data_IF_950564129009
#
_entry.id   IF_950564129009
#
_cell.length_a   1.000
_cell.length_b   1.000
_cell.length_c   1.000
_cell.angle_alpha   90.00
_cell.angle_beta   90.00
_cell.angle_gamma   90.00
#
_symmetry.space_group_name_H-M   'P 1'
#
loop_
_entity.id
_entity.type
_entity.pdbx_description
1 polymer ?
#
# COMPACT_ATOMS: atom_id res chain seq x y z
N UNK A 1 -31.31 12.39 7.24
CA UNK A 1 -30.57 11.55 8.34
C UNK A 1 -29.48 11.75 7.65
N UNK A 2 -28.12 11.82 8.33
CA UNK A 2 -26.67 11.98 8.08
C UNK A 2 -26.81 10.43 8.64
N UNK A 3 -26.54 9.88 7.87
CA UNK A 3 -26.14 8.00 7.96
C UNK A 3 -24.49 8.67 8.53
N UNK A 4 -24.40 8.74 9.90
CA UNK A 4 -23.36 8.07 10.75
C UNK A 4 -21.93 7.19 9.98
N UNK A 5 -20.72 7.27 9.37
CA UNK A 5 -20.13 6.71 8.74
C UNK A 5 -19.92 5.06 9.49
N UNK A 6 -19.84 4.18 8.92
CA UNK A 6 -19.98 3.10 9.25
C UNK A 6 -18.52 2.73 9.67
N UNK A 7 -17.86 2.43 10.98
CA UNK A 7 -16.92 1.96 11.49
C UNK A 7 -15.66 1.23 10.77
N UNK A 8 -14.95 1.13 10.62
CA UNK A 8 -13.80 0.06 9.56
C UNK A 8 -14.16 -1.32 9.83
N UNK A 9 -14.06 -1.98 11.00
CA UNK A 9 -14.53 -2.86 11.65
C UNK A 9 -15.87 -3.75 10.92
N UNK A 10 -16.99 -2.78 10.86
CA UNK A 10 -18.57 -2.76 10.47
C UNK A 10 -18.23 -2.58 8.86
N UNK A 11 -17.80 -2.11 8.80
CA UNK A 11 -17.57 -2.12 6.86
C UNK A 11 -16.78 -3.42 6.30
N UNK A 12 -15.75 -3.79 6.65
CA UNK A 12 -15.14 -5.06 6.74
C UNK A 12 -15.68 -6.41 7.30
N UNK A 13 -16.34 -6.48 8.33
CA UNK A 13 -17.62 -7.56 8.40
C UNK A 13 -18.41 -7.48 7.62
N UNK A 14 -18.93 -6.54 6.73
CA UNK A 14 -19.96 -6.31 5.68
C UNK A 14 -19.42 -7.02 5.04
N UNK A 15 -18.63 -6.32 4.50
CA UNK A 15 -17.74 -7.23 2.91
C UNK A 15 -17.43 -8.46 3.16
N UNK A 16 -17.17 -9.21 3.91
CA UNK A 16 -16.86 -10.22 4.40
C UNK A 16 -18.16 -11.07 4.25
N UNK A 17 -18.91 -10.64 5.12
CA UNK A 17 -20.40 -11.04 5.13
C UNK A 17 -20.88 -11.65 3.23
N UNK A 18 -20.71 -10.24 2.97
CA UNK A 18 -21.44 -10.50 1.19
C UNK A 18 -20.50 -11.02 0.38
N UNK A 19 -18.91 -11.40 0.62
CA UNK A 19 -18.58 -12.55 -0.19
C UNK A 19 -18.77 -13.68 0.43
N UNK A 20 -19.00 -13.85 1.64
CA UNK A 20 -19.58 -15.34 2.02
C UNK A 20 -21.05 -15.75 1.50
N UNK A 21 -21.81 -14.71 1.05
CA UNK A 21 -23.11 -14.70 0.89
C UNK A 21 -22.88 -15.14 -0.91
N UNK A 22 -21.76 -14.51 -1.81
CA UNK A 22 -21.53 -14.71 -2.84
C UNK A 22 -21.37 -15.68 -2.96
N UNK A 23 -20.89 -16.61 -2.48
CA UNK A 23 -19.95 -18.37 -2.55
C UNK A 23 -21.39 -19.06 -2.67
N UNK A 24 -22.65 -18.77 -2.12
CA UNK A 24 -23.78 -19.56 -2.29
C UNK A 24 -24.36 -19.75 -3.77
N UNK A 25 -23.72 -18.19 -5.17
CA UNK A 25 -24.45 -18.29 -6.04
C UNK A 25 -23.26 -18.63 -7.14
N UNK A 26 -21.89 -18.15 -6.68
CA UNK A 26 -20.76 -18.34 -7.37
C UNK A 26 -20.78 -20.15 -7.50
N UNK A 27 -20.32 -20.42 -8.78
CA UNK A 27 -19.80 -21.63 -8.67
C UNK A 27 -18.56 -21.94 -8.18
N UNK A 28 -17.75 -22.93 -7.54
CA UNK A 28 -16.30 -23.30 -7.44
C UNK A 28 -15.96 -24.17 -9.01
N UNK A 29 -14.81 -23.48 -8.76
CA UNK A 29 -13.68 -23.70 -10.26
C UNK A 29 -12.45 -23.88 -9.73
N UNK A 30 -11.73 -24.72 -10.21
CA UNK A 30 -9.93 -24.64 -10.06
C UNK A 30 -9.73 -24.89 -11.33
N UNK A 31 -8.19 -24.46 -11.35
CA UNK A 31 -6.84 -24.61 -12.33
C UNK A 31 -6.17 -25.27 -11.61
N UNK A 32 -5.34 -26.19 -12.09
CA UNK A 32 -4.32 -27.28 -11.80
C UNK A 32 -2.86 -26.20 -12.17
N UNK A 33 -2.60 -26.67 -10.41
CA UNK A 33 -0.73 -25.57 -10.70
C UNK A 33 0.01 -26.81 -10.68
N UNK A 34 0.99 -25.85 -11.46
CA UNK A 34 2.51 -26.94 -11.11
C UNK A 34 3.50 -25.81 -10.63
N UNK A 35 4.46 -26.55 -10.41
CA UNK A 35 5.71 -26.49 -9.22
C UNK A 35 6.79 -25.92 -10.49
N UNK A 36 6.95 -24.10 -10.87
CA UNK A 36 7.93 -24.31 -11.32
C UNK A 36 8.80 -22.96 -10.85
N UNK A 37 10.13 -23.67 -10.74
CA UNK A 37 11.10 -22.53 -9.90
C UNK A 37 10.69 -22.17 -8.39
N UNK A 38 10.25 -23.25 -7.62
CA UNK A 38 9.74 -23.21 -6.59
C UNK A 38 8.86 -22.37 -6.27
N UNK A 39 7.94 -22.14 -7.28
CA UNK A 39 6.14 -21.15 -7.46
C UNK A 39 5.23 -22.00 -7.96
N UNK A 40 4.37 -22.34 -7.29
CA UNK A 40 2.76 -22.79 -8.10
C UNK A 40 2.42 -21.51 -9.15
N UNK A 41 2.19 -22.38 -9.94
CA UNK A 41 1.66 -21.55 -11.15
C UNK A 41 0.59 -22.62 -11.56
N UNK A 42 -0.48 -21.29 -11.82
CA UNK A 42 -1.21 -22.02 -12.51
C UNK A 42 -1.78 -22.55 -14.27
N UNK A 43 -2.27 -23.77 -14.83
CA UNK A 43 -2.10 -24.34 -15.93
C UNK A 43 -3.51 -23.74 -16.35
N UNK A 44 -3.20 -22.29 -17.85
CA UNK A 44 -4.57 -22.07 -17.75
C UNK A 44 -5.51 -22.71 -18.82
N UNK A 45 -5.52 -24.04 -19.19
CA UNK A 45 -5.99 -24.99 -20.22
C UNK A 45 -7.01 -26.64 -19.08
N UNK A 46 -6.08 -26.15 -17.58
CA UNK A 46 -6.85 -26.89 -16.87
C UNK A 46 -8.06 -27.03 -16.00
N UNK A 47 -8.81 -25.61 -16.10
CA UNK A 47 -9.90 -25.26 -15.75
C UNK A 47 -11.20 -26.09 -15.68
N UNK A 48 -11.78 -26.69 -14.42
CA UNK A 48 -12.70 -27.35 -14.27
C UNK A 48 -13.60 -26.78 -12.89
N UNK A 49 -14.95 -26.93 -13.06
CA UNK A 49 -15.83 -26.61 -11.79
C UNK A 49 -15.73 -27.43 -11.19
N UNK A 50 -15.69 -27.53 -9.81
CA UNK A 50 -15.42 -28.50 -8.59
C UNK A 50 -16.56 -28.39 -7.57
N UNK A 51 -16.73 -28.92 -6.83
CA UNK A 51 -18.48 -29.27 -5.61
C UNK A 51 -18.07 -27.66 -4.97
N UNK A 52 -19.09 -26.94 -5.12
CA UNK A 52 -19.17 -25.79 -4.33
C UNK A 52 -19.20 -25.67 -3.34
N UNK A 53 -18.43 -24.87 -2.36
CA UNK A 53 -17.54 -25.30 -1.07
C UNK A 53 -18.56 -23.71 -0.43
N UNK A 54 -19.83 -23.35 -0.28
CA UNK A 54 -20.51 -22.68 0.15
C UNK A 54 -20.02 -21.84 1.57
N UNK A 55 -19.76 -20.70 1.91
CA UNK A 55 -19.18 -20.59 3.49
C UNK A 55 -20.26 -20.03 4.12
N UNK A 56 -20.84 -20.95 5.23
CA UNK A 56 -21.48 -20.41 5.68
C UNK A 56 -21.61 -19.51 6.64
N UNK A 57 -21.88 -19.35 8.45
CA UNK A 57 -22.07 -18.69 9.39
C UNK A 57 -20.41 -19.24 10.01
N UNK A 58 -20.19 -20.40 10.09
CA UNK A 58 -19.47 -20.95 11.37
C UNK A 58 -18.33 -20.47 10.88
N UNK A 59 -17.93 -20.67 9.23
CA UNK A 59 -16.79 -20.47 8.12
C UNK A 59 -16.53 -18.82 8.50
N UNK A 60 -17.53 -18.12 8.60
CA UNK A 60 -17.95 -16.43 8.34
C UNK A 60 -16.93 -16.25 9.82
N UNK A 61 -17.30 -16.99 10.99
CA UNK A 61 -16.59 -16.39 12.53
C UNK A 61 -16.05 -17.30 12.38
N UNK A 62 -15.28 -18.11 11.87
CA UNK A 62 -13.60 -18.86 11.90
C UNK A 62 -12.66 -17.84 10.67
N UNK A 63 -12.97 -17.03 9.91
CA UNK A 63 -12.44 -16.48 9.41
C UNK A 63 -11.24 -15.47 9.56
N UNK A 64 -11.70 -14.32 10.36
CA UNK A 64 -10.69 -13.38 10.85
C UNK A 64 -9.60 -14.11 11.80
N UNK A 65 -9.69 -15.73 12.86
CA UNK A 65 -9.00 -16.10 12.84
C UNK A 65 -7.68 -16.23 11.78
N UNK A 66 -8.25 -17.40 10.72
CA UNK A 66 -7.56 -17.68 9.62
C UNK A 66 -6.77 -16.48 9.41
N UNK A 67 -7.62 -15.35 8.92
CA UNK A 67 -7.14 -14.10 8.37
C UNK A 67 -5.78 -13.54 9.84
N UNK A 68 -5.87 -13.55 10.82
CA UNK A 68 -4.94 -13.55 11.98
C UNK A 68 -3.92 -14.43 11.71
N UNK A 69 -3.83 -15.46 11.28
CA UNK A 69 -2.65 -16.60 11.27
C UNK A 69 -1.92 -16.10 10.07
N UNK A 70 -2.46 -16.23 8.82
CA UNK A 70 -2.29 -15.74 7.50
C UNK A 70 -1.70 -14.30 7.20
N UNK A 71 -2.29 -13.62 8.40
CA UNK A 71 -1.03 -12.12 8.11
C UNK A 71 -0.37 -11.92 9.72
N UNK A 72 0.21 -13.27 9.95
CA UNK A 72 0.72 -13.11 11.36
C UNK A 72 2.24 -12.31 11.47
N UNK A 73 3.08 -12.76 9.90
CA UNK A 73 3.88 -11.45 9.37
C UNK A 73 3.97 -10.01 9.88
N UNK A 74 2.78 -10.01 8.81
CA UNK A 74 2.68 -8.44 8.61
C UNK A 74 2.07 -7.49 10.63
N UNK A 75 1.36 -8.15 10.94
CA UNK A 75 0.54 -7.85 12.21
C UNK A 75 1.88 -8.06 13.25
N UNK A 76 2.76 -8.63 13.31
CA UNK A 76 3.98 -8.53 14.12
C UNK A 76 5.00 -7.75 13.49
N UNK A 77 5.18 -7.45 12.29
CA UNK A 77 6.14 -6.27 11.91
C UNK A 77 5.33 -4.87 12.36
N UNK A 78 3.96 -5.05 12.39
CA UNK A 78 3.42 -3.82 12.49
C UNK A 78 3.37 -3.19 13.91
N UNK A 79 3.07 -4.37 15.19
CA UNK A 79 3.18 -3.97 15.97
C UNK A 79 4.72 -3.72 16.71
N UNK A 80 5.61 -4.87 15.96
CA UNK A 80 7.07 -4.63 16.55
C UNK A 80 7.43 -2.83 16.01
N UNK A 81 7.19 -2.38 14.80
CA UNK A 81 7.89 -1.06 14.04
C UNK A 81 6.80 -0.15 15.00
N UNK A 82 5.62 -0.17 15.38
CA UNK A 82 4.77 0.79 16.28
C UNK A 82 5.40 0.95 17.76
N UNK A 83 6.05 0.09 17.91
CA UNK A 83 6.55 -0.33 19.72
C UNK A 83 7.83 0.25 19.63
N UNK A 84 9.04 0.31 18.18
CA UNK A 84 10.20 1.17 17.99
C UNK A 84 9.89 2.43 17.64
N UNK A 85 8.81 2.86 16.81
CA UNK A 85 8.51 4.45 16.45
C UNK A 85 8.36 5.22 18.21
N UNK A 86 7.61 4.49 18.99
CA UNK A 86 7.16 5.06 20.02
C UNK A 86 8.00 4.95 21.33
N UNK A 87 9.21 4.15 21.02
CA UNK A 87 10.74 4.55 21.80
C UNK A 87 11.88 5.78 21.25
N UNK A 88 11.55 6.16 19.74
CA UNK A 88 11.96 7.09 19.35
C UNK A 88 11.56 8.42 19.52
N UNK A 89 10.16 8.26 19.55
CA UNK A 89 8.97 9.63 20.01
C UNK A 89 9.53 10.06 21.51
N UNK A 90 9.46 8.69 22.49
CA UNK A 90 9.87 9.37 24.04
C UNK A 90 11.36 10.02 23.91
N UNK A 91 11.80 9.97 22.76
CA UNK A 91 13.17 11.09 22.69
C UNK A 91 13.41 12.45 22.60
N UNK A 92 11.99 12.57 22.12
CA UNK A 92 11.65 13.93 21.70
C UNK A 92 12.26 14.50 20.07
N UNK A 93 12.89 13.51 19.71
CA UNK A 93 14.03 13.88 18.67
C UNK A 93 13.21 13.70 17.14
N UNK A 94 12.55 12.85 16.89
CA UNK A 94 10.99 13.46 15.94
C UNK A 94 10.75 14.73 16.18
N UNK A 95 9.91 14.91 17.05
CA UNK A 95 9.08 16.16 17.38
C UNK A 95 9.77 17.40 17.50
N UNK A 96 11.51 17.16 17.93
CA UNK A 96 12.49 18.45 17.43
C UNK A 96 12.87 18.82 15.72
N UNK A 97 12.53 17.68 14.83
CA UNK A 97 12.95 17.75 13.62
C UNK A 97 11.84 18.16 12.93
N UNK A 98 10.63 17.78 13.46
CA UNK A 98 9.41 18.75 12.98
C UNK A 98 8.92 19.80 13.14
N UNK A 99 9.51 20.10 14.20
CA UNK A 99 9.51 21.69 14.41
C UNK A 99 10.48 22.59 13.65
N UNK A 100 11.89 21.66 13.26
CA UNK A 100 12.58 22.33 12.58
C UNK A 100 12.54 22.90 11.19
N UNK A 101 11.87 21.48 10.56
CA UNK A 101 10.90 21.54 9.20
C UNK A 101 10.54 22.67 9.58
N UNK A 102 9.09 22.40 10.36
CA UNK A 102 8.32 23.53 10.46
C UNK A 102 8.84 24.94 10.30
N UNK A 103 9.45 25.21 11.44
CA UNK A 103 10.43 26.58 10.76
C UNK A 103 11.20 27.02 9.63
N UNK A 104 11.21 26.02 8.70
CA UNK A 104 11.89 25.86 7.85
C UNK A 104 11.14 26.15 6.42
N UNK A 105 10.25 25.70 6.70
CA UNK A 105 8.88 25.72 6.02
C UNK A 105 8.22 27.19 6.08
N UNK A 106 7.88 27.79 7.22
CA UNK A 106 7.28 29.04 7.20
C UNK A 106 8.24 30.47 6.43
N UNK A 107 9.66 30.09 6.63
CA UNK A 107 10.59 31.11 6.23
C UNK A 107 10.83 30.70 4.81
N UNK A 108 10.90 29.46 4.47
CA UNK A 108 11.48 29.23 2.99
C UNK A 108 10.59 28.84 1.76
N UNK A 109 10.46 29.73 0.83
CA UNK A 109 9.23 29.51 -0.41
C UNK A 109 9.94 28.30 -0.80
N UNK A 110 11.06 27.82 -1.13
CA UNK A 110 11.38 26.49 -1.43
C UNK A 110 11.19 25.55 -0.90
N UNK A 111 11.19 25.21 0.43
CA UNK A 111 11.13 24.78 1.50
C UNK A 111 9.33 24.13 1.51
N UNK A 112 8.58 25.17 0.92
CA UNK A 112 7.06 25.17 0.75
C UNK A 112 7.11 24.39 0.05
N UNK A 113 7.50 24.92 -1.25
CA UNK A 113 7.62 23.91 -2.73
C UNK A 113 7.66 22.66 -3.02
N UNK A 114 8.81 21.99 -2.71
CA UNK A 114 9.73 21.12 -2.70
C UNK A 114 8.87 20.06 -1.64
N UNK A 115 8.98 20.03 -0.49
CA UNK A 115 8.73 18.92 0.08
C UNK A 115 7.90 18.03 0.42
N UNK A 116 6.51 18.58 -0.33
CA UNK A 116 5.70 17.40 -0.73
C UNK A 116 6.09 16.27 -2.00
N UNK A 117 6.68 16.64 -3.05
CA UNK A 117 7.02 16.68 -4.27
C UNK A 117 8.46 15.55 -4.06
N UNK A 118 9.60 16.22 -3.05
CA UNK A 118 10.39 15.77 -2.58
C UNK A 118 10.28 14.45 -2.18
N UNK A 119 9.26 14.35 -0.83
CA UNK A 119 9.34 12.77 0.03
C UNK A 119 7.86 11.79 -0.98
N UNK A 120 6.90 12.71 -1.90
CA UNK A 120 6.36 11.55 -2.91
C UNK A 120 6.53 10.78 -3.19
N UNK A 121 8.19 11.92 -4.33
CA UNK A 121 9.03 10.94 -5.61
C UNK A 121 9.83 10.20 -4.41
N UNK A 122 10.50 9.94 -3.18
CA UNK A 122 11.04 9.39 -2.61
C UNK A 122 10.49 7.92 -1.84
N UNK A 123 8.93 8.16 -2.18
CA UNK A 123 8.65 6.69 -1.67
C UNK A 123 8.03 5.97 -3.19
N UNK A 124 7.86 6.58 -3.99
CA UNK A 124 7.38 6.16 -5.22
C UNK A 124 8.72 5.46 -5.86
N UNK A 125 10.00 6.27 -5.83
CA UNK A 125 11.12 5.31 -5.68
C UNK A 125 11.50 4.52 -5.28
N UNK A 126 11.37 4.25 -3.63
CA UNK A 126 10.78 3.17 -3.28
C UNK A 126 9.46 2.06 -3.64
N UNK A 127 8.72 2.35 -3.83
CA UNK A 127 8.04 0.99 -4.87
C UNK A 127 8.29 1.10 -5.52
N UNK A 128 8.48 1.28 -6.53
CA UNK A 128 9.51 1.19 -8.02
C UNK A 128 10.63 0.56 -8.26
N UNK A 129 11.34 1.07 -7.11
CA UNK A 129 12.89 0.23 -6.85
C UNK A 129 12.12 -1.37 -6.40
N UNK A 130 12.14 -1.38 -5.01
CA UNK A 130 12.07 -2.57 -4.40
C UNK A 130 10.89 -2.85 -3.57
N UNK A 131 10.05 -2.41 -4.02
CA UNK A 131 8.84 -2.73 -4.09
C UNK A 131 7.65 -2.55 -2.77
N UNK A 132 8.80 -0.97 -2.25
CA UNK A 132 8.11 -0.50 -1.09
C UNK A 132 6.56 -0.71 -1.01
N UNK A 133 5.92 -1.49 0.00
CA UNK A 133 4.74 -1.16 0.53
C UNK A 133 4.23 -1.38 1.83
N UNK A 134 3.87 -2.72 2.65
CA UNK A 134 4.04 -2.52 3.99
C UNK A 134 4.59 -1.65 4.93
N UNK A 135 6.40 -1.26 4.01
CA UNK A 135 7.27 -0.37 4.88
C UNK A 135 6.69 1.19 5.00
N UNK A 136 5.78 1.71 4.11
CA UNK A 136 5.09 3.06 4.15
C UNK A 136 4.23 2.80 5.32
N UNK A 137 3.78 1.68 5.93
CA UNK A 137 3.27 1.79 6.98
C UNK A 137 3.56 2.62 8.41
N UNK A 138 4.33 2.53 8.99
CA UNK A 138 5.01 3.07 9.48
C UNK A 138 5.32 4.99 9.61
N UNK A 139 5.81 4.86 8.31
CA UNK A 139 5.93 6.20 8.04
C UNK A 139 4.67 7.21 8.23
N UNK A 140 3.34 7.03 8.32
CA UNK A 140 2.57 7.60 9.28
C UNK A 140 2.37 8.05 10.03
N UNK A 141 3.19 7.47 11.08
CA UNK A 141 3.22 8.19 12.70
C UNK A 141 4.42 9.27 12.80
N UNK A 142 4.93 9.67 11.47
CA UNK A 142 5.59 11.22 11.20
C UNK A 142 5.27 11.96 10.61
N UNK A 143 4.40 11.34 9.04
CA UNK A 143 4.32 12.53 7.99
C UNK A 143 2.65 13.11 8.95
N UNK A 144 1.74 12.37 9.23
CA UNK A 144 0.39 13.29 10.50
C UNK A 144 0.97 14.19 10.86
N UNK A 145 1.94 14.23 12.17
CA UNK A 145 1.96 15.07 12.63
C UNK A 145 3.10 15.74 11.99
N UNK A 146 4.15 15.66 10.88
CA UNK A 146 4.64 16.24 10.73
C UNK A 146 3.29 17.91 9.69
N UNK A 147 2.69 16.72 8.69
CA UNK A 147 1.76 17.56 8.05
C UNK A 147 0.88 18.61 8.97
N UNK A 148 0.14 18.68 10.22
CA UNK A 148 -0.23 19.16 11.08
C UNK A 148 0.53 20.21 11.51
N UNK A 149 2.00 20.26 11.57
CA UNK A 149 2.41 21.37 11.77
C UNK A 149 2.73 21.91 10.76
N UNK A 150 2.65 21.83 9.49
CA UNK A 150 2.77 22.72 8.47
C UNK A 150 1.58 23.32 8.10
N UNK A 151 0.41 22.93 9.02
CA UNK A 151 -0.71 23.65 8.40
C UNK A 151 -1.36 22.82 7.61
N UNK A 152 -0.90 21.54 7.16
CA UNK A 152 -1.94 20.65 6.34
C UNK A 152 -2.94 19.67 7.13
N UNK A 153 -3.60 18.72 6.75
CA UNK A 153 -4.26 17.41 7.45
C UNK A 153 -3.74 16.71 7.47
N UNK A 154 -4.15 15.62 8.02
CA UNK A 154 -4.18 13.88 8.43
C UNK A 154 -4.07 13.59 7.16
N UNK A 155 -4.77 13.62 5.90
CA UNK A 155 -5.08 13.26 4.92
C UNK A 155 -3.88 13.13 4.09
N UNK A 156 -3.31 14.42 3.96
CA UNK A 156 -2.24 15.26 3.75
C UNK A 156 -0.61 14.15 4.13
N UNK A 157 -0.94 13.95 5.36
CA UNK A 157 0.01 13.44 6.31
C UNK A 157 0.12 11.54 5.80
N UNK A 158 -0.86 11.12 5.80
CA UNK A 158 -1.44 10.05 5.19
C UNK A 158 -0.76 9.82 3.35
N UNK A 159 -1.14 10.28 2.75
CA UNK A 159 -1.22 10.62 1.17
C UNK A 159 0.13 10.56 0.98
N UNK A 160 1.29 11.37 1.33
CA UNK A 160 2.88 11.39 1.12
C UNK A 160 3.36 9.83 1.51
N UNK A 161 3.21 9.10 2.20
CA UNK A 161 4.12 8.32 2.15
C UNK A 161 3.38 7.07 1.65
N UNK A 162 1.99 7.00 1.81
CA UNK A 162 1.05 5.67 1.47
C UNK A 162 0.82 6.02 -0.41
N UNK A 163 0.50 7.24 -0.84
CA UNK A 163 0.04 7.19 -2.47
C UNK A 163 1.61 7.45 -3.28
N UNK A 164 2.72 8.06 -2.57
CA UNK A 164 3.89 7.87 -2.90
C UNK A 164 4.41 6.68 -3.59
N UNK A 165 4.68 5.63 -2.00
CA UNK A 165 4.48 3.90 -2.43
C UNK A 165 4.15 3.44 -3.30
N UNK A 166 2.62 3.88 -3.71
CA UNK A 166 2.03 3.12 -4.32
C UNK A 166 1.93 3.36 -5.49
N UNK A 167 1.81 4.54 -5.69
CA UNK A 167 2.33 5.40 -6.96
C UNK A 167 3.53 4.70 -8.07
N UNK A 168 4.73 4.44 -6.87
CA UNK A 168 5.78 3.67 -7.23
C UNK A 168 5.17 2.44 -7.61
N UNK A 169 5.00 1.66 -6.58
CA UNK A 169 4.42 0.18 -6.83
C UNK A 169 3.63 -0.26 -8.29
N UNK A 170 2.58 0.54 -8.45
CA UNK A 170 1.89 0.28 -9.04
C UNK A 170 2.26 0.80 -10.50
N UNK A 171 3.14 1.50 -10.83
CA UNK A 171 4.32 1.81 -12.09
C UNK A 171 5.77 1.53 -12.15
N UNK A 172 6.38 0.52 -10.92
CA UNK A 172 7.49 -0.01 -11.03
C UNK A 172 8.18 0.18 -12.36
N UNK A 173 9.16 -0.04 -12.39
CA UNK A 173 10.03 -0.52 -13.21
C UNK A 173 11.21 -1.15 -12.85
N UNK A 174 11.30 -1.67 -11.63
CA UNK A 174 12.70 -2.36 -10.81
C UNK A 174 12.06 -3.38 -10.26
N UNK A 175 10.89 -3.26 -9.65
CA UNK A 175 10.16 -3.85 -8.92
C UNK A 175 10.32 -5.58 -8.70
N UNK A 176 10.73 -6.47 -8.38
CA UNK A 176 11.20 -7.47 -7.87
C UNK A 176 9.87 -8.46 -7.76
N UNK A 177 8.54 -7.71 -6.86
CA UNK A 177 7.64 -8.43 -6.53
C UNK A 177 6.37 -8.16 -7.47
N UNK A 178 6.59 -7.29 -7.92
CA UNK A 178 5.25 -7.61 -9.16
C UNK A 178 5.57 -7.87 -10.76
N UNK A 179 6.92 -6.87 -10.82
CA UNK A 179 7.29 -6.71 -12.59
C UNK A 179 8.16 -7.75 -12.50
N UNK A 180 8.79 -8.03 -11.72
CA UNK A 180 10.04 -9.15 -12.16
C UNK A 180 9.39 -10.61 -12.03
N UNK A 181 8.41 -10.58 -11.01
CA UNK A 181 7.87 -12.06 -11.23
C UNK A 181 6.49 -12.27 -12.72
N UNK A 182 6.16 -11.40 -12.39
CA UNK A 182 4.98 -11.04 -13.78
C UNK A 182 5.82 -11.72 -15.20
N UNK A 183 7.01 -10.36 -15.15
CA UNK A 183 8.15 -10.99 -16.56
C UNK A 183 8.65 -13.06 -16.21
N UNK A 184 8.91 -12.92 -15.17
CA UNK A 184 9.68 -14.22 -15.18
C UNK A 184 8.71 -15.51 -15.64
N UNK A 185 7.07 -15.21 -14.99
CA UNK A 185 5.90 -16.20 -15.49
C UNK A 185 5.75 -15.68 -16.78
N UNK A 186 5.99 -14.58 -17.70
CA UNK A 186 5.37 -14.36 -18.93
C UNK A 186 6.17 -15.33 -20.19
N UNK A 187 7.50 -15.40 -19.28
CA UNK A 187 8.23 -15.44 -20.27
C UNK A 187 9.49 -14.73 -20.78
N UNK A 188 9.32 -13.13 -20.03
CA UNK A 188 9.99 -12.38 -20.68
C UNK A 188 11.08 -11.36 -19.75
N UNK A 189 12.18 -11.22 -20.50
CA UNK A 189 13.26 -11.40 -20.01
C UNK A 189 13.26 -10.30 -18.72
N UNK A 190 13.52 -11.01 -17.36
CA UNK A 190 13.10 -10.12 -16.09
C UNK A 190 13.99 -8.51 -16.20
N UNK A 191 12.86 -7.26 -15.98
CA UNK A 191 13.47 -6.22 -15.81
C UNK A 191 13.54 -5.56 -17.08
N UNK A 192 13.42 -6.05 -18.14
CA UNK A 192 13.08 -5.87 -19.59
C UNK A 192 12.30 -4.42 -19.79
N UNK A 193 12.31 -3.76 -20.99
CA UNK A 193 11.12 -3.10 -21.42
C UNK A 193 11.31 -1.69 -20.52
N UNK A 194 12.62 -1.53 -19.57
CA UNK A 194 12.69 -0.76 -18.56
C UNK A 194 12.40 1.17 -19.03
N UNK A 195 12.85 1.39 -20.03
CA UNK A 195 12.74 2.84 -20.65
C UNK A 195 11.30 3.58 -20.60
N UNK A 196 10.10 2.66 -20.96
CA UNK A 196 8.71 3.06 -21.58
C UNK A 196 8.26 2.78 -19.66
N UNK A 197 8.72 1.80 -18.96
CA UNK A 197 8.43 1.71 -17.66
C UNK A 197 8.64 3.12 -16.85
N UNK A 198 9.62 3.80 -16.61
CA UNK A 198 10.11 5.03 -16.47
C UNK A 198 9.47 6.46 -16.71
N UNK A 199 8.93 5.66 -17.65
CA UNK A 199 7.28 7.04 -18.62
C UNK A 199 6.83 6.76 -17.45
N UNK A 200 5.82 5.83 -17.34
CA UNK A 200 5.00 5.50 -16.87
C UNK A 200 5.23 5.85 -15.21
N UNK A 201 6.44 5.48 -14.94
CA UNK A 201 6.72 5.52 -13.46
C UNK A 201 6.28 6.79 -13.21
N UNK A 202 7.40 8.04 -14.27
CA UNK A 202 7.43 9.02 -14.24
C UNK A 202 5.88 10.48 -14.34
N UNK A 203 5.50 9.37 -14.90
CA UNK A 203 3.14 10.03 -15.41
C UNK A 203 2.64 9.87 -13.86
N UNK A 204 2.85 8.77 -13.75
CA UNK A 204 1.97 8.45 -12.00
C UNK A 204 2.93 9.24 -11.14
N UNK A 205 4.29 8.93 -10.85
CA UNK A 205 4.34 9.78 -9.98
C UNK A 205 4.01 11.25 -9.90
N UNK A 206 4.12 12.13 -10.98
CA UNK A 206 3.76 13.48 -11.37
C UNK A 206 2.29 14.02 -11.48
N UNK A 207 1.43 12.79 -11.59
CA UNK A 207 -0.17 13.23 -11.56
C UNK A 207 -0.19 13.04 -9.89
N UNK A 208 0.29 11.98 -9.21
CA UNK A 208 0.16 11.90 -7.57
C UNK A 208 0.84 13.34 -6.62
N UNK A 209 1.82 13.67 -7.37
CA UNK A 209 2.70 14.67 -6.80
C UNK A 209 1.38 16.36 -6.87
N UNK A 210 1.23 16.42 -8.54
CA UNK A 210 0.34 17.17 -8.76
C UNK A 210 -0.87 17.63 -8.03
N UNK A 211 -1.92 16.25 -7.94
CA UNK A 211 -2.96 16.06 -6.86
C UNK A 211 -2.51 16.31 -5.83
N UNK A 212 -1.99 15.89 -5.20
CA UNK A 212 -1.60 16.46 -3.64
C UNK A 212 -1.05 17.72 -3.05
N UNK A 213 -0.15 18.18 -3.99
CA UNK A 213 0.11 20.01 -3.67
C UNK A 213 -1.39 20.48 -4.53
N UNK A 214 -2.65 20.36 -4.96
CA UNK A 214 -3.43 20.94 -5.34
C UNK A 214 -4.00 21.12 -4.08
N UNK A 215 -4.55 20.04 -3.32
CA UNK A 215 -5.17 19.19 -2.12
C UNK A 215 -4.64 19.93 -0.87
N UNK A 216 -3.05 19.98 -0.53
CA UNK A 216 -2.81 20.38 0.36
C UNK A 216 -2.86 21.95 0.60
N UNK A 217 -2.60 22.66 -0.76
CA UNK A 217 -2.68 24.20 -1.17
C UNK A 217 -4.35 24.77 -0.38
N UNK A 218 -5.47 23.55 -1.30
CA UNK A 218 -6.71 24.00 -1.04
C UNK A 218 -6.74 24.04 0.69
N UNK A 219 -6.59 22.98 1.17
CA UNK A 219 -6.63 22.28 3.06
C UNK A 219 -6.01 23.78 3.61
N UNK A 220 -4.95 23.97 2.75
CA UNK A 220 -3.83 25.66 4.04
C UNK A 220 -4.90 26.65 3.63
N UNK A 221 -5.28 26.80 2.66
CA UNK A 221 -6.10 28.28 2.07
C UNK A 221 -7.52 28.22 3.51
N UNK A 222 -8.11 27.37 3.51
CA UNK A 222 -9.47 26.95 3.75
C UNK A 222 -9.28 25.09 4.66
N UNK A 223 -9.16 25.16 5.73
CA UNK A 223 -8.95 24.12 6.69
C UNK A 223 -10.28 23.09 6.71
N UNK A 224 -11.15 23.81 6.84
CA UNK A 224 -12.63 23.74 6.90
C UNK A 224 -12.82 22.79 5.84
N UNK A 225 -12.55 22.88 4.36
CA UNK A 225 -12.22 22.21 3.07
C UNK A 225 -11.81 20.33 3.88
N UNK A 226 -11.37 20.21 4.86
CA UNK A 226 -10.56 18.72 5.19
C UNK A 226 -11.75 17.64 5.31
N UNK A 227 -11.56 17.00 4.64
CA UNK A 227 -12.82 15.60 5.15
C UNK A 227 -11.98 15.25 6.58
N UNK A 228 -10.64 15.40 7.23
CA UNK A 228 -10.86 14.88 8.30
C UNK A 228 -10.67 16.08 9.57
N UNK A 229 -11.45 17.45 8.97
CA UNK A 229 -10.84 19.18 9.82
C UNK A 229 -11.09 18.50 11.31
N UNK A 230 -12.41 17.78 11.33
CA UNK A 230 -12.83 17.83 13.12
C UNK A 230 -11.29 17.17 14.14
N UNK A 231 -11.11 15.91 12.95
CA UNK A 231 -10.16 15.26 13.59
C UNK A 231 -8.66 15.78 14.21
N UNK A 232 -8.25 16.85 12.93
CA UNK A 232 -6.72 17.49 13.21
C UNK A 232 -7.27 19.00 14.36
N UNK A 233 -8.25 19.18 14.36
CA UNK A 233 -8.43 20.20 15.49
C UNK A 233 -8.33 19.01 16.69
N UNK A 234 -8.93 18.27 16.59
CA UNK A 234 -8.48 16.86 18.33
C UNK A 234 -7.30 17.04 18.43
N UNK A 235 -6.19 16.54 17.08
CA UNK A 235 -5.41 16.15 17.25
C UNK A 235 -3.82 17.43 17.68
N UNK A 236 -4.14 18.55 17.52
CA UNK A 236 -3.88 19.72 17.58
C UNK A 236 -4.15 20.17 18.84
N UNK A 237 -5.15 19.89 19.67
CA UNK A 237 -5.13 20.05 21.07
C UNK A 237 -4.36 19.32 21.54
N UNK A 238 -4.74 17.96 21.73
CA UNK A 238 -4.05 16.46 22.19
C UNK A 238 -2.61 17.32 22.35
N UNK A 239 -2.19 17.24 20.96
CA UNK A 239 -0.49 17.55 20.62
C UNK A 239 -0.21 18.34 20.10
N UNK A 240 -0.13 19.89 21.51
CA UNK A 240 0.18 20.86 20.28
C UNK A 240 1.91 21.50 20.43
N UNK A 241 1.86 21.61 18.87
CA UNK A 241 3.15 21.74 18.75
C UNK A 241 3.47 23.06 19.01
N UNK A 242 3.68 23.47 20.34
CA UNK A 242 3.97 24.93 20.93
C UNK A 242 5.06 24.92 20.19
N UNK A 243 5.32 25.96 19.24
CA UNK A 243 7.02 26.97 19.14
C UNK A 243 7.38 27.61 20.18
N UNK A 244 7.74 26.44 21.36
CA UNK A 244 8.67 27.30 21.92
C UNK A 244 9.76 27.69 21.49
N UNK A 245 10.58 28.95 21.47
CA UNK A 245 11.76 29.52 20.84
C UNK A 245 12.87 28.72 21.71
N UNK A 246 12.65 28.02 22.68
CA UNK A 246 13.83 27.79 23.70
C UNK A 246 13.94 26.05 23.38
N UNK A 247 13.61 25.75 22.54
CA UNK A 247 14.09 23.74 22.27
C UNK A 247 14.81 23.83 21.36
N UNK A 248 16.11 24.06 21.21
CA UNK A 248 17.25 23.69 20.48
C UNK A 248 17.58 22.17 20.33
N UNK A 249 17.53 21.83 19.07
CA UNK A 249 17.72 19.94 18.33
C UNK A 249 19.58 20.13 19.41
N UNK A 250 19.59 19.25 20.59
CA UNK A 250 20.41 18.36 21.61
C UNK A 250 21.55 17.52 20.55
N UNK A 251 22.62 17.86 20.77
CA UNK A 251 23.50 16.40 20.41
C UNK A 251 22.61 15.09 20.65
N UNK A 252 21.88 14.89 21.72
CA UNK A 252 21.51 13.48 21.49
C UNK A 252 20.31 13.11 20.56
N UNK A 253 19.42 14.69 20.15
CA UNK A 253 18.42 14.27 19.48
C UNK A 253 18.99 14.40 17.88
N UNK A 254 20.05 14.73 17.80
CA UNK A 254 20.89 14.91 16.42
C UNK A 254 21.50 12.91 16.52
N UNK A 255 21.85 12.39 17.35
CA UNK A 255 22.20 11.10 17.52
C UNK A 255 20.90 10.18 17.46
N UNK A 256 20.11 9.90 17.86
CA UNK A 256 18.89 9.86 17.43
C UNK A 256 18.47 9.81 16.65
N UNK A 257 18.44 10.83 15.71
CA UNK A 257 18.00 11.16 13.85
C UNK A 257 18.71 10.30 13.22
N UNK A 258 20.14 10.41 13.50
CA UNK A 258 21.14 9.59 12.50
C UNK A 258 21.12 8.51 12.70
N UNK A 259 20.76 7.73 13.95
CA UNK A 259 20.55 6.18 13.82
C UNK A 259 19.24 5.98 13.22
N UNK A 260 18.21 6.77 12.95
CA UNK A 260 16.87 6.08 12.66
C UNK A 260 17.32 6.34 10.73
N UNK A 261 17.97 7.46 10.15
CA UNK A 261 18.45 7.76 9.19
C UNK A 261 18.56 6.60 9.15
N UNK A 262 20.33 6.24 9.58
CA UNK A 262 20.86 4.98 8.95
C UNK A 262 20.00 3.53 9.38
N UNK A 263 19.26 3.35 10.44
CA UNK A 263 18.07 2.19 9.73
C UNK A 263 17.46 2.18 8.53
N UNK A 264 16.83 3.29 8.52
CA UNK A 264 16.54 3.52 6.73
C UNK A 264 17.33 3.31 6.18
N UNK A 265 18.30 3.68 5.56
CA UNK A 265 19.43 3.74 4.87
C UNK A 265 19.81 1.93 4.74
N UNK A 266 19.86 1.46 6.02
CA UNK A 266 20.09 -0.05 5.94
C UNK A 266 19.09 -0.78 5.79
N UNK A 267 17.95 -0.71 5.69
CA UNK A 267 16.46 -0.93 5.28
C UNK A 267 16.92 -1.50 4.14
N UNK A 268 17.12 -0.13 2.86
CA UNK A 268 17.06 0.12 1.35
C UNK A 268 18.18 -0.82 1.03
N UNK A 269 19.64 -1.00 1.90
CA UNK A 269 20.57 -1.45 1.15
C UNK A 269 20.34 -2.81 1.72
N UNK A 270 19.66 -3.18 2.70
CA UNK A 270 18.68 -4.66 3.41
C UNK A 270 18.37 -5.29 2.17
N UNK A 271 17.38 -4.40 1.48
CA UNK A 271 16.05 -5.12 0.34
C UNK A 271 16.58 -5.11 -0.92
N UNK A 272 17.56 -3.94 -1.21
CA UNK A 272 18.03 -4.32 -2.57
C UNK A 272 19.21 -4.86 -2.63
N UNK A 273 19.93 -5.50 -1.62
CA UNK A 273 20.70 -6.17 -1.90
C UNK A 273 20.68 -7.59 -1.42
N UNK A 274 20.28 -7.55 -0.37
CA UNK A 274 20.34 -9.12 0.88
C UNK A 274 18.87 -9.58 0.35
N UNK A 275 18.18 -9.18 -0.06
CA UNK A 275 16.98 -9.65 -0.33
C UNK A 275 16.19 -9.52 1.02
N UNK A 276 16.00 -8.63 1.79
CA UNK A 276 15.42 -8.33 3.10
C UNK A 276 13.94 -8.67 3.10
N UNK A 277 13.19 -9.23 3.69
CA UNK A 277 11.54 -8.60 3.76
C UNK A 277 11.08 -8.35 5.05
N UNK A 278 9.97 -8.46 5.65
CA UNK A 278 9.41 -8.72 6.42
C UNK A 278 10.20 -8.32 7.71
N UNK A 279 10.68 -9.82 7.58
CA UNK A 279 11.26 -9.86 9.01
C UNK A 279 12.45 -9.57 9.65
N UNK A 280 13.24 -9.32 8.47
CA UNK A 280 14.27 -8.58 8.76
C UNK A 280 14.47 -7.21 8.74
N UNK A 281 13.40 -6.50 8.13
CA UNK A 281 12.95 -5.36 8.59
C UNK A 281 12.63 -5.13 9.76
N UNK A 282 11.77 -5.78 10.24
CA UNK A 282 11.29 -5.54 11.60
C UNK A 282 12.13 -5.98 13.03
N UNK A 283 13.53 -6.79 12.54
CA UNK A 283 14.59 -7.06 13.71
C UNK A 283 15.50 -5.78 13.49
N UNK A 284 15.56 -5.20 12.63
CA UNK A 284 16.23 -3.86 11.91
C UNK A 284 15.52 -2.74 13.03
N UNK A 285 14.18 -2.66 12.62
CA UNK A 285 13.39 -1.89 13.66
C UNK A 285 13.80 -1.88 15.29
N UNK A 286 13.65 -3.48 15.23
CA UNK A 286 13.66 -3.70 17.16
C UNK A 286 15.24 -3.34 17.87
N UNK A 287 16.30 -3.21 17.03
CA UNK A 287 17.62 -2.97 17.09
C UNK A 287 17.66 -1.99 16.94
N UNK A 288 17.01 -0.97 16.38
CA UNK A 288 17.35 0.54 16.29
C UNK A 288 16.59 1.08 17.87
N UNK A 289 15.16 0.72 17.90
CA UNK A 289 14.54 0.79 18.97
C UNK A 289 15.64 0.42 20.75
N UNK A 290 16.57 -0.71 20.24
CA UNK A 290 17.19 -0.55 21.53
C UNK A 290 18.31 0.50 21.79
N UNK A 291 18.90 1.20 20.38
CA UNK A 291 20.38 1.48 20.35
C UNK A 291 19.80 2.87 20.39
N UNK A 292 18.12 3.47 19.85
CA UNK A 292 17.87 4.78 20.41
C UNK A 292 17.26 5.05 21.65
N UNK A 293 17.30 4.15 22.28
CA UNK A 293 16.59 3.70 24.12
C UNK A 293 17.89 3.85 24.73
N UNK A 294 19.16 3.52 24.13
CA UNK A 294 20.29 3.56 25.30
C UNK A 294 20.91 4.65 25.15
N UNK A 295 21.25 5.17 23.15
CA UNK A 295 21.58 6.71 23.15
C UNK A 295 20.39 7.62 23.78
N UNK A 296 19.24 7.62 24.05
CA UNK A 296 18.52 8.49 24.42
C UNK A 296 18.38 8.51 25.65
N UNK A 297 19.34 7.56 26.86
CA UNK A 297 19.06 7.67 27.96
C UNK A 297 17.96 7.25 28.30
N UNK A 298 16.87 6.18 27.98
CA UNK A 298 15.65 6.06 28.24
C UNK A 298 16.16 4.59 29.28
N UNK A 299 15.66 4.79 30.28
CA UNK A 299 16.01 3.26 31.38
C UNK A 299 15.01 2.55 31.12
N UNK A 300 15.48 1.07 31.47
CA UNK A 300 14.56 0.13 31.14
C UNK A 300 13.54 0.04 31.15
N UNK A 301 12.83 0.38 32.13
CA UNK A 301 11.12 0.66 32.19
C UNK A 301 10.73 1.30 31.35
N UNK A 302 11.42 2.33 31.17
CA UNK A 302 10.70 3.95 30.01
C UNK A 302 10.39 2.94 28.68
N UNK A 303 11.62 2.63 28.39
CA UNK A 303 11.99 1.99 27.05
C UNK A 303 10.83 0.73 26.72
N UNK A 304 10.39 0.10 28.03
CA UNK A 304 9.51 -1.19 27.91
C UNK A 304 8.35 -0.94 27.90
N UNK A 305 7.72 -0.06 28.44
CA UNK A 305 6.73 0.89 29.03
C UNK A 305 5.67 1.36 27.31
N UNK A 306 7.25 2.47 27.09
CA UNK A 306 7.26 3.09 25.58
C UNK A 306 6.63 2.30 24.33
N UNK A 307 8.10 1.27 24.37
CA UNK A 307 7.37 0.14 23.39
C UNK A 307 6.36 -0.94 23.50
N UNK A 308 5.85 -0.99 24.28
CA UNK A 308 4.36 -1.52 25.01
C UNK A 308 3.37 -0.81 24.32
N UNK A 309 3.52 0.24 24.68
CA UNK A 309 2.22 1.40 24.62
C UNK A 309 2.47 1.66 23.47
N UNK A 310 3.53 1.78 22.13
CA UNK A 310 3.48 1.52 20.61
C UNK A 310 2.57 0.39 20.25
N UNK A 311 2.94 -0.84 20.75
CA UNK A 311 2.07 -1.98 19.82
C UNK A 311 1.10 -1.94 20.56
N UNK A 312 0.44 -1.55 21.66
CA UNK A 312 -1.06 -1.21 22.06
C UNK A 312 -1.59 -0.49 21.10
N UNK A 313 -0.95 0.73 20.66
CA UNK A 313 -1.59 1.68 19.79
C UNK A 313 -2.07 1.36 18.42
N UNK A 314 -1.04 0.29 17.95
CA UNK A 314 -1.51 -0.29 17.08
C UNK A 314 -2.12 -1.87 16.89
N UNK A 315 -2.75 -2.39 17.78
CA UNK A 315 -3.73 -3.32 17.64
C UNK A 315 -4.74 -3.38 17.43
N UNK A 316 -5.78 -2.01 17.13
CA UNK A 316 -6.42 -2.24 16.57
C UNK A 316 -6.44 -2.18 15.00
N UNK A 317 -4.90 -1.41 14.54
CA UNK A 317 -4.33 -1.66 13.31
C UNK A 317 -4.64 -3.52 12.76
N UNK A 318 -3.88 -4.07 13.60
CA UNK A 318 -3.12 -5.66 13.80
C UNK A 318 -4.88 -6.07 13.35
N UNK A 319 -6.03 -5.81 14.17
CA UNK A 319 -7.27 -6.77 14.06
C UNK A 319 -7.83 -6.44 13.04
N UNK A 320 -7.65 -5.04 12.22
CA UNK A 320 -8.21 -4.66 10.89
C UNK A 320 -7.57 -5.53 9.76
N UNK A 321 -6.61 -5.32 9.41
CA UNK A 321 -5.76 -6.52 8.96
C UNK A 321 -5.83 -7.98 8.82
N UNK A 322 -5.97 -8.34 10.07
CA UNK A 322 -6.71 -9.84 10.14
C UNK A 322 -8.30 -10.37 9.20
N UNK A 323 -9.06 -9.19 9.43
CA UNK A 323 -10.61 -8.82 8.97
C UNK A 323 -10.41 -8.93 7.62
N UNK A 324 -9.70 -7.96 6.85
CA UNK A 324 -9.28 -7.92 5.48
C UNK A 324 -8.76 -9.11 4.71
N UNK A 325 -7.55 -9.28 5.70
CA UNK A 325 -7.33 -11.06 4.93
C UNK A 325 -8.50 -12.05 5.22
N UNK A 326 -9.02 -12.06 6.20
CA UNK A 326 -10.07 -12.70 5.70
C UNK A 326 -11.30 -12.90 4.76
N UNK A 327 -11.33 -11.91 4.07
CA UNK A 327 -11.90 -11.78 2.80
C UNK A 327 -11.91 -12.49 1.83
N UNK A 328 -10.20 -12.12 1.68
CA UNK A 328 -9.67 -13.46 0.50
C UNK A 328 -9.93 -15.10 1.05
N UNK A 329 -9.49 -15.19 2.02
CA UNK A 329 -9.51 -17.04 2.66
C UNK A 329 -11.01 -17.48 2.60
N UNK A 330 -12.18 -16.31 2.66
CA UNK A 330 -13.55 -16.92 2.33
C UNK A 330 -13.52 -17.39 0.87
N UNK A 331 -13.02 -16.34 -0.14
CA UNK A 331 -13.19 -16.31 -1.21
C UNK A 331 -12.13 -17.93 -2.01
N UNK A 332 -11.37 -17.49 -1.71
CA UNK A 332 -10.33 -18.94 -1.60
C UNK A 332 -10.63 -20.05 -0.93
N UNK A 333 -11.46 -20.55 0.07
CA UNK A 333 -11.93 -21.49 0.19
C UNK A 333 -13.00 -22.04 -0.02
N UNK A 334 -13.77 -21.07 -0.32
CA UNK A 334 -15.27 -21.38 -1.86
C UNK A 334 -14.81 -21.91 -3.30
N UNK A 335 -13.59 -21.58 -3.17
CA UNK A 335 -13.11 -22.01 -5.01
C UNK A 335 -13.82 -20.71 -5.83
N UNK A 336 -14.34 -19.69 -5.51
CA UNK A 336 -14.77 -18.42 -5.96
C UNK A 336 -13.78 -17.99 -7.23
N UNK A 337 -12.69 -17.73 -6.57
CA UNK A 337 -11.27 -16.63 -7.15
C UNK A 337 -11.33 -17.38 -8.68
N UNK A 338 -10.96 -18.76 -8.76
CA UNK A 338 -10.48 -19.39 -10.21
C UNK A 338 -11.71 -19.08 -11.21
N UNK A 339 -12.98 -19.15 -10.76
CA UNK A 339 -13.81 -18.92 -11.47
C UNK A 339 -14.50 -17.99 -12.01
N UNK A 340 -14.53 -16.78 -10.75
CA UNK A 340 -14.22 -15.40 -11.33
C UNK A 340 -13.32 -15.03 -12.85
N UNK A 341 -11.82 -15.69 -12.62
CA UNK A 341 -11.09 -15.36 -13.50
C UNK A 341 -11.10 -15.85 -14.82
N UNK A 342 -11.67 -17.52 -14.67
CA UNK A 342 -12.04 -17.77 -15.60
C UNK A 342 -13.27 -16.75 -16.57
N UNK A 343 -14.32 -16.70 -15.80
CA UNK A 343 -15.21 -16.07 -16.52
C UNK A 343 -15.08 -14.53 -16.79
N UNK A 344 -14.20 -13.83 -16.20
CA UNK A 344 -13.87 -12.14 -17.19
C UNK A 344 -12.69 -12.68 -18.31
N UNK A 345 -11.91 -13.59 -18.56
CA UNK A 345 -11.15 -13.91 -19.19
C UNK A 345 -11.81 -13.80 -20.76
N UNK A 346 -12.84 -14.16 -21.21
CA UNK A 346 -13.77 -14.14 -22.67
C UNK A 346 -13.93 -12.52 -22.56
N UNK A 347 -13.98 -11.72 -21.92
CA UNK A 347 -13.94 -10.09 -21.94
C UNK A 347 -13.17 -9.73 -22.51
N UNK A 348 -11.98 -9.96 -22.61
CA UNK A 348 -10.51 -9.24 -22.82
C UNK A 348 -10.40 -9.79 -24.20
N UNK A 349 -11.44 -10.83 -24.82
CA UNK A 349 -11.61 -11.00 -26.59
C UNK A 349 -12.01 -9.66 -27.07
N UNK A 350 -10.86 -9.31 -28.27
CA UNK A 350 -11.69 -7.91 -28.99
C UNK A 350 -10.99 -7.92 -30.46
N UNK A 351 -11.74 -6.70 -31.41
CA UNK A 351 -10.86 -6.55 -32.61
C UNK A 351 -9.58 -6.39 -32.48
N UNK A 352 -9.31 -5.12 -31.50
CA UNK A 352 -8.00 -4.51 -31.65
C UNK A 352 -7.54 -4.61 -30.01
N UNK A 353 -5.50 -4.26 -30.35
CA UNK A 353 -5.06 -5.18 -29.35
C UNK A 353 -5.15 -4.03 -28.10
N UNK A 354 -5.08 -2.38 -28.85
CA UNK A 354 -5.21 -1.96 -27.80
C UNK A 354 -7.03 -1.69 -26.41
N UNK A 355 -7.72 -1.96 -27.09
CA UNK A 355 -8.93 -2.31 -26.25
C UNK A 355 -8.41 -3.63 -25.48
N UNK A 356 -8.23 -4.44 -26.36
CA UNK A 356 -7.46 -6.00 -25.41
C UNK A 356 -6.98 -5.53 -24.06
N UNK A 357 -5.88 -5.02 -24.11
CA UNK A 357 -5.02 -4.28 -22.94
C UNK A 357 -5.16 -3.76 -21.93
N UNK A 358 -6.41 -2.56 -22.56
CA UNK A 358 -7.28 -1.80 -21.87
C UNK A 358 -8.39 -2.58 -21.04
N UNK A 359 -8.62 -3.77 -21.73
CA UNK A 359 -9.94 -4.44 -20.47
C UNK A 359 -8.53 -5.57 -19.62
N UNK A 360 -7.82 -5.98 -19.89
CA UNK A 360 -6.87 -6.96 -19.04
C UNK A 360 -6.87 -6.14 -18.14
N UNK A 361 -6.23 -4.84 -18.35
CA UNK A 361 -5.85 -3.59 -17.15
C UNK A 361 -7.15 -3.79 -16.21
N UNK A 362 -8.18 -3.53 -16.56
CA UNK A 362 -9.82 -3.13 -15.73
C UNK A 362 -9.94 -4.68 -15.11
N UNK A 363 -10.20 -5.72 -15.84
CA UNK A 363 -9.70 -7.15 -15.12
C UNK A 363 -9.13 -7.37 -14.09
N UNK A 364 -7.98 -6.84 -14.25
CA UNK A 364 -6.42 -7.37 -13.23
C UNK A 364 -6.87 -5.85 -11.98
N UNK A 365 -7.43 -4.64 -12.32
CA UNK A 365 -8.10 -4.02 -10.98
C UNK A 365 -9.11 -4.60 -10.26
N UNK A 366 -10.12 -5.63 -11.02
CA UNK A 366 -11.22 -6.26 -10.40
C UNK A 366 -10.44 -7.17 -9.44
N UNK A 367 -9.73 -7.84 -10.23
CA UNK A 367 -8.95 -9.04 -9.63
C UNK A 367 -8.31 -8.54 -8.05
N UNK A 368 -7.18 -7.45 -8.06
CA UNK A 368 -6.73 -6.91 -7.12
C UNK A 368 -7.84 -6.82 -5.77
N UNK A 369 -8.93 -6.18 -6.31
CA UNK A 369 -9.46 -6.34 -5.08
C UNK A 369 -9.46 -7.62 -3.54
N UNK A 370 -9.51 -8.85 -4.32
CA UNK A 370 -9.47 -9.94 -3.78
C UNK A 370 -8.43 -10.51 -3.24
N UNK A 371 -6.97 -10.27 -4.67
CA UNK A 371 -5.95 -10.44 -4.49
C UNK A 371 -5.01 -9.10 -4.57
N UNK A 372 -4.97 -8.46 -3.11
CA UNK A 372 -3.69 -7.36 -2.87
C UNK A 372 -2.19 -7.36 -3.02
N UNK A 373 -2.11 -8.61 -3.32
CA UNK A 373 -0.48 -9.10 -3.43
C UNK A 373 0.00 -8.95 -4.69
N UNK A 374 1.28 -8.44 -4.95
CA UNK A 374 1.61 -8.29 -6.37
C UNK A 374 2.06 -9.40 -6.90
N UNK A 375 3.02 -10.36 -5.96
CA UNK A 375 3.57 -11.50 -6.42
C UNK A 375 2.17 -12.31 -6.52
N UNK A 376 0.90 -12.86 -5.57
CA UNK A 376 0.18 -14.37 -5.35
C UNK A 376 -0.98 -13.49 -6.85
N UNK A 377 -1.00 -12.09 -7.25
CA UNK A 377 -2.08 -11.72 -8.32
C UNK A 377 -1.67 -11.86 -9.76
N UNK A 378 0.22 -12.05 -9.49
CA UNK A 378 0.79 -11.86 -10.99
C UNK A 378 0.98 -13.31 -11.12
N UNK A 379 0.90 -14.50 -9.63
CA UNK A 379 1.18 -16.40 -9.87
C UNK A 379 -0.12 -16.75 -10.42
N UNK A 380 -1.09 -15.99 -9.94
CA UNK A 380 -2.72 -16.31 -10.63
C UNK A 380 -2.82 -16.46 -11.81
N UNK A 381 -2.19 -14.99 -12.52
CA UNK A 381 -3.53 -14.19 -13.66
C UNK A 381 -2.31 -14.18 -14.63
N UNK A 382 -1.09 -14.44 -14.72
CA UNK A 382 -0.12 -14.05 -15.43
C UNK A 382 -0.07 -15.58 -16.36
N UNK A 383 -0.14 -16.71 -15.79
CA UNK A 383 0.14 -18.17 -16.37
C UNK A 383 -0.72 -17.96 -17.76
N UNK A 384 -2.42 -17.29 -17.65
CA UNK A 384 -3.43 -16.88 -18.17
C UNK A 384 -3.50 -15.91 -19.25
N UNK A 385 -3.19 -14.46 -18.66
CA UNK A 385 -2.94 -13.29 -19.18
C UNK A 385 -1.66 -13.23 -20.37
N UNK A 386 -0.88 -14.18 -20.29
CA UNK A 386 0.05 -13.95 -20.85
C UNK A 386 -0.14 -14.81 -22.83
N UNK A 387 -0.47 -16.09 -22.33
CA UNK A 387 -0.77 -16.84 -23.60
C UNK A 387 -1.91 -16.11 -24.22
N UNK A 388 -2.95 -15.46 -23.48
CA UNK A 388 -4.32 -14.44 -23.95
C UNK A 388 -4.08 -13.62 -24.73
N UNK A 389 -2.69 -12.52 -24.20
CA UNK A 389 -1.99 -11.59 -24.86
C UNK A 389 -1.27 -11.84 -26.30
N UNK A 390 -0.76 -13.03 -26.32
CA UNK A 390 -0.74 -13.31 -28.04
C UNK A 390 -1.85 -13.89 -28.91
N UNK A 391 -2.98 -14.21 -28.32
CA UNK A 391 -4.03 -14.29 -29.41
C UNK A 391 -4.74 -13.20 -29.44
N UNK A 392 -4.61 -12.64 -28.73
CA UNK A 392 -5.14 -11.26 -28.84
C UNK A 392 -4.53 -9.86 -29.59
N UNK A 393 -2.80 -10.17 -30.26
CA UNK A 393 -2.20 -9.16 -31.19
C UNK A 393 -1.47 -8.33 -29.75
N UNK A 394 -1.71 -8.76 -28.26
CA UNK A 394 -1.02 -7.90 -27.13
C UNK A 394 0.33 -8.32 -27.09
N UNK A 395 1.28 -7.70 -26.70
CA UNK A 395 2.43 -7.97 -26.47
C UNK A 395 2.21 -8.45 -25.22
N UNK A 396 3.34 -9.88 -24.91
CA UNK A 396 3.16 -9.71 -23.10
C UNK A 396 3.76 -8.92 -22.41
N UNK A 397 5.04 -8.00 -22.49
CA UNK A 397 5.19 -6.82 -21.77
C UNK A 397 4.28 -5.54 -21.78
N UNK A 398 2.92 -5.90 -22.62
CA UNK A 398 2.00 -4.73 -22.08
C UNK A 398 0.60 -5.52 -21.70
N UNK A 399 0.87 -7.00 -21.52
CA UNK A 399 -0.12 -7.58 -20.52
C UNK A 399 0.36 -7.73 -18.86
N UNK A 400 1.81 -7.20 -18.86
CA UNK A 400 2.83 -7.06 -17.42
C UNK A 400 1.96 -5.77 -17.10
N UNK A 401 2.51 -4.87 -17.98
CA UNK A 401 2.21 -3.67 -17.97
C UNK A 401 0.66 -3.09 -17.26
N UNK A 402 -0.60 -3.99 -17.77
CA UNK A 402 -1.86 -3.94 -17.91
C UNK A 402 -2.22 -4.26 -16.03
N UNK A 403 -1.29 -5.66 -16.25
CA UNK A 403 -1.49 -6.22 -14.29
C UNK A 403 -1.11 -5.14 -13.59
N UNK A 404 0.18 -4.73 -14.15
CA UNK A 404 0.60 -3.81 -13.30
C UNK A 404 -0.16 -2.28 -12.43
N UNK A 405 -0.62 -2.00 -13.76
CA UNK A 405 -1.19 -0.72 -13.43
C UNK A 405 -2.30 -0.94 -13.14
N UNK A 406 -2.75 -2.12 -12.93
CA UNK A 406 -4.04 -2.68 -12.04
C UNK A 406 -4.16 -2.63 -10.75
N UNK A 407 -2.61 -2.60 -9.91
CA UNK A 407 -2.31 -2.28 -8.93
C UNK A 407 -2.45 -0.59 -8.13
N UNK A 408 -2.86 -0.09 -9.02
CA UNK A 408 -3.35 1.87 -8.80
C UNK A 408 -4.42 1.70 -7.81
N UNK A 409 -4.91 0.64 -8.19
CA UNK A 409 -6.18 1.02 -7.54
C UNK A 409 -5.99 0.54 -5.78
N UNK A 410 -4.94 -0.22 -5.23
CA UNK A 410 -4.71 -0.82 -4.19
C UNK A 410 -4.83 0.25 -2.55
N UNK A 411 -4.95 2.04 -3.25
CA UNK A 411 -5.16 2.75 -1.85
C UNK A 411 -6.44 2.98 -2.00
N UNK A 412 -7.69 2.41 -2.69
CA UNK A 412 -8.93 2.63 -2.56
C UNK A 412 -10.15 1.31 -2.09
N UNK A 413 -8.91 0.40 -2.28
CA UNK A 413 -9.70 -1.09 -1.83
C UNK A 413 -9.94 -1.30 -0.23
N UNK A 414 -10.53 -1.21 0.46
CA UNK A 414 -11.29 -1.69 1.69
C UNK A 414 -10.81 -3.09 2.09
N UNK A 415 -10.46 -4.55 1.26
CA UNK A 415 -10.12 -5.39 1.52
C UNK A 415 -8.18 -5.73 1.63
N UNK A 416 -7.55 -4.51 1.24
CA UNK A 416 -6.28 -4.69 1.37
C UNK A 416 -5.70 -3.99 2.82
N UNK A 417 -5.23 -5.01 3.25
CA UNK A 417 -4.24 -5.10 4.77
C UNK A 417 -3.40 -3.73 4.94
N UNK A 418 -3.16 -3.26 3.65
CA UNK A 418 -1.94 -2.16 3.31
C UNK A 418 -2.50 -0.49 3.83
N UNK A 419 -3.90 -0.68 3.26
CA UNK A 419 -4.79 0.53 3.04
C UNK A 419 -5.55 0.69 4.19
N UNK A 420 -5.93 -0.44 4.50
CA UNK A 420 -6.70 -0.24 5.81
C UNK A 420 -5.79 -0.61 7.12
N UNK A 421 -4.75 -0.90 7.05
CA UNK A 421 -3.60 -0.72 8.07
C UNK A 421 -2.96 1.15 8.13
N UNK A 422 -2.92 1.37 6.89
CA UNK A 422 -2.94 3.02 6.75
C UNK A 422 -3.71 3.95 7.55
N UNK A 423 -4.91 3.64 7.22
CA UNK A 423 -5.81 4.41 7.44
C UNK A 423 -6.53 4.15 9.02
N UNK A 424 -6.19 2.71 9.41
CA UNK A 424 -6.75 2.82 10.69
C UNK A 424 -5.41 3.14 11.60
N UNK A 425 -4.40 3.52 11.46
CA UNK A 425 -3.29 4.13 12.22
C UNK A 425 -3.34 5.91 12.18
N UNK A 426 -3.85 6.26 11.11
CA UNK A 426 -4.13 7.43 11.22
C UNK A 426 -5.39 8.12 11.74
N UNK A 427 -6.19 6.84 11.93
CA UNK A 427 -7.83 7.10 12.66
C UNK A 427 -8.79 7.62 11.32
N UNK A 428 -8.43 7.24 10.26
CA UNK A 428 -9.26 7.77 9.25
C UNK A 428 -10.07 6.71 8.90
N UNK A 429 -11.44 6.94 8.88
CA UNK A 429 -12.10 5.97 8.20
C UNK A 429 -12.25 5.87 6.35
N UNK A 430 -12.32 5.03 6.59
CA UNK A 430 -12.14 4.38 4.92
C UNK A 430 -12.87 4.64 4.24
N UNK A 431 -14.45 5.35 4.29
CA UNK A 431 -15.28 6.02 3.73
C UNK A 431 -14.90 7.66 3.53
N UNK A 432 -14.50 7.81 3.85
CA UNK A 432 -13.92 9.27 4.42
C UNK A 432 -12.36 9.21 3.48
N UNK A 433 -11.49 8.49 3.19
CA UNK A 433 -10.57 8.01 2.40
C UNK A 433 -11.08 8.01 0.80
N UNK A 434 -11.72 7.24 1.29
CA UNK A 434 -12.31 6.14 -0.26
C UNK A 434 -13.04 7.92 -1.46
N UNK A 435 -13.99 8.46 -0.62
CA UNK A 435 -14.95 9.88 -0.91
C UNK A 435 -13.25 10.90 -1.56
N UNK A 436 -12.59 10.68 -0.72
CA UNK A 436 -11.42 11.99 -1.24
C UNK A 436 -10.82 11.49 -1.99
N UNK A 437 -10.41 10.22 -2.09
CA UNK A 437 -9.82 9.68 -3.38
C UNK A 437 -9.98 9.05 -4.63
N UNK A 438 -11.28 9.27 -5.08
CA UNK A 438 -12.17 9.21 -5.86
C UNK A 438 -11.81 10.05 -7.27
N UNK A 439 -11.61 11.62 -7.25
CA UNK A 439 -10.83 11.91 -8.00
C UNK A 439 -9.59 11.37 -8.39
N UNK A 440 -8.83 11.27 -7.97
CA UNK A 440 -7.40 10.59 -8.35
C UNK A 440 -7.18 9.38 -8.62
N UNK A 441 -8.06 8.58 -8.32
CA UNK A 441 -8.68 6.98 -8.66
C UNK A 441 -9.20 7.47 -10.42
N UNK A 442 -9.87 7.94 -10.52
CA UNK A 442 -10.20 8.32 -11.85
C UNK A 442 -9.32 8.67 -12.86
N UNK A 443 -8.87 9.81 -12.30
CA UNK A 443 -7.33 10.40 -13.35
C UNK A 443 -5.92 8.92 -13.72
N UNK A 444 -6.07 8.15 -12.26
CA UNK A 444 -5.56 6.81 -12.88
C UNK A 444 -5.70 6.08 -13.79
N UNK A 445 -6.91 5.97 -13.59
CA UNK A 445 -7.94 5.22 -14.78
C UNK A 445 -7.71 5.54 -15.92
N UNK A 446 -7.70 6.91 -16.55
CA UNK A 446 -7.79 7.42 -17.28
C UNK A 446 -6.04 7.20 -17.99
N UNK A 447 -5.18 7.73 -17.09
CA UNK A 447 -4.04 7.64 -17.19
C UNK A 447 -3.04 6.26 -17.71
N UNK A 448 -3.66 5.27 -16.84
CA UNK A 448 -3.69 4.04 -16.93
C UNK A 448 -4.18 3.43 -18.20
N UNK A 449 -5.24 3.88 -19.00
CA UNK A 449 -5.88 3.57 -20.34
C UNK A 449 -5.19 4.22 -21.32
N UNK A 450 -4.56 5.61 -20.99
CA UNK A 450 -3.80 6.67 -22.08
C UNK A 450 -2.10 5.46 -22.35
N UNK A 451 -2.08 5.25 -21.06
CA UNK A 451 -0.28 4.56 -21.32
C UNK A 451 -0.43 3.14 -21.76
N UNK A 452 -1.27 2.33 -21.87
CA UNK A 452 -1.33 1.45 -22.47
C UNK A 452 -1.62 1.34 -24.00
N UNK A 453 -1.83 2.17 -24.67
CA UNK A 453 -1.98 2.53 -26.16
C UNK A 453 -0.29 2.71 -26.89
N UNK A 454 0.20 3.40 -26.24
CA UNK A 454 1.51 3.20 -26.97
C UNK A 454 2.21 2.16 -27.01
N UNK A 455 2.57 1.37 -26.43
CA UNK A 455 3.13 -0.28 -26.18
C UNK A 455 2.35 -1.27 -26.73
N UNK A 456 0.81 -0.98 -27.25
CA UNK A 456 0.28 -2.01 -28.35
C UNK A 456 0.76 -1.26 -29.69
N UNK A 457 0.78 0.09 -29.70
CA UNK A 457 0.91 0.26 -31.17
C UNK A 457 2.54 0.47 -31.87
N UNK A 458 3.55 0.19 -30.71
CA UNK A 458 4.83 0.00 -31.15
C UNK A 458 5.35 -1.60 -31.01
N UNK A 459 4.52 -2.29 -31.15
CA UNK A 459 4.50 -3.83 -30.56
C UNK A 459 6.00 -3.90 -29.69
N UNK A 460 5.80 -3.52 -28.00
CA UNK A 460 6.54 -2.76 -27.01
C UNK A 460 6.66 -3.99 -26.62
N UNK A 461 7.85 -4.90 -26.60
CA UNK A 461 8.83 -6.32 -26.21
C UNK A 461 9.29 -6.14 -25.38
#
# INVERSE_FOLDING_TARGET
MRLRMPNTFVLLFSILALIALATWFVPGGKYETHLVNGKQLVDPNTFHYVASSPQGLVALMKAPIKGFVEAAQIIAFVLIVGGAFAVVQKTEAIDTAIRSIARAHEHSALVRATLIPIFVTLFSLGGATFGMNEEAIPFVLIFVPLALALGYDTITGVAIPFLGSQAGFGAAFLNPFNVGIAQGIAGVPVFSGMGYRLIVWAAATLVTVLFLMWYAARVKRNPALSPTFVLDQARRQEHPVAMSSTDRMTGRHGAVLAIFALALVTMVIGVVKYDWFIDEIAALFLTMAIVVGMVGRLGPDNWVASFMQGAKDLAPTALVIAIARATMIIARDAHIIDTMLHDLMPLVQSSHPVFAAQKMYLIQSVINFFIHSGTGQAALTMPIMAPLADLVGVTRQTAILAFQLGELSTPMIPTSGITVGVLALARVPWLTWAKWMVPLQLIYLVLALLLLVPPCLMQWS
#
